data_IF_730457653058
#
_entry.id   IF_730457653058
#
_cell.length_a   1.000
_cell.length_b   1.000
_cell.length_c   1.000
_cell.angle_alpha   90.00
_cell.angle_beta   90.00
_cell.angle_gamma   90.00
#
_symmetry.space_group_name_H-M   'P 1'
#
loop_
_entity.id
_entity.type
_entity.pdbx_description
1 polymer ?
#
# COMPACT_ATOMS: atom_id res chain seq x y z
N UNK A 1 0.82 -6.86 37.37
CA UNK A 1 2.16 -5.33 37.04
C UNK A 1 1.51 -4.79 38.25
N UNK A 2 2.81 -3.94 38.86
CA UNK A 2 2.90 -3.14 39.53
C UNK A 2 2.40 -1.93 38.63
N UNK A 3 1.68 -0.71 39.18
CA UNK A 3 1.05 0.34 38.78
C UNK A 3 2.70 1.20 38.92
N UNK A 4 3.56 1.02 39.17
CA UNK A 4 4.68 2.04 39.18
C UNK A 4 5.58 1.83 38.08
N UNK A 5 5.41 0.30 37.97
CA UNK A 5 6.40 0.32 36.53
C UNK A 5 5.86 0.68 34.97
N UNK A 6 4.84 0.29 34.96
CA UNK A 6 3.93 1.11 33.99
C UNK A 6 4.56 2.71 33.73
N UNK A 7 4.06 3.18 34.90
CA UNK A 7 4.00 4.64 35.30
C UNK A 7 5.36 4.78 34.56
N UNK A 8 6.58 4.43 34.77
CA UNK A 8 7.95 4.99 34.66
C UNK A 8 7.90 4.38 32.98
N UNK A 9 7.44 3.60 32.41
CA UNK A 9 7.54 3.36 31.15
C UNK A 9 6.52 4.07 29.97
N UNK A 10 5.52 4.74 30.38
CA UNK A 10 4.47 5.69 30.14
C UNK A 10 5.41 6.99 30.01
N UNK A 11 6.28 7.22 30.82
CA UNK A 11 7.19 8.57 30.97
C UNK A 11 8.10 8.81 29.87
N UNK A 12 9.13 7.59 30.17
CA UNK A 12 9.84 7.28 28.85
C UNK A 12 9.51 7.91 27.30
N UNK A 13 8.37 6.78 27.12
CA UNK A 13 7.17 6.86 25.88
C UNK A 13 7.14 8.64 25.85
N UNK A 14 6.64 9.31 26.68
CA UNK A 14 6.32 10.81 26.33
C UNK A 14 7.48 11.74 26.12
N UNK A 15 8.70 11.36 26.67
CA UNK A 15 10.21 11.99 26.60
C UNK A 15 10.42 11.92 25.11
N UNK A 16 10.63 10.38 24.53
CA UNK A 16 10.60 10.19 22.96
C UNK A 16 9.87 10.64 21.93
N UNK A 17 8.39 10.52 21.97
CA UNK A 17 7.46 11.47 21.37
C UNK A 17 7.92 12.91 21.39
N UNK A 18 7.96 13.91 22.63
CA UNK A 18 8.70 15.12 22.57
C UNK A 18 10.09 15.16 21.45
N UNK A 19 10.63 14.46 21.14
CA UNK A 19 11.38 14.54 20.47
C UNK A 19 11.27 14.39 18.84
N UNK A 20 9.82 13.86 18.91
CA UNK A 20 9.15 14.29 17.09
C UNK A 20 8.80 15.33 16.97
N UNK A 21 8.55 15.68 15.61
CA UNK A 21 8.08 16.54 15.04
C UNK A 21 6.52 16.70 15.25
N UNK A 22 6.31 17.89 15.76
CA UNK A 22 4.70 17.67 16.25
C UNK A 22 3.66 17.12 15.02
N UNK A 23 3.31 17.31 14.15
CA UNK A 23 2.93 16.27 12.90
C UNK A 23 2.95 15.07 13.27
N UNK A 24 4.05 14.28 13.69
CA UNK A 24 3.85 13.22 13.82
C UNK A 24 3.98 12.35 14.92
N UNK A 25 3.97 13.34 16.40
CA UNK A 25 3.71 12.92 17.75
C UNK A 25 2.58 12.06 18.62
N UNK A 26 1.32 12.48 17.97
CA UNK A 26 0.00 11.53 18.05
C UNK A 26 0.16 10.15 17.47
N UNK A 27 0.71 9.86 16.16
CA UNK A 27 1.12 8.85 15.77
C UNK A 27 2.23 7.90 16.16
N UNK A 28 3.28 8.90 16.66
CA UNK A 28 4.37 8.24 17.34
C UNK A 28 4.27 7.61 18.71
N UNK A 29 3.72 8.33 19.52
CA UNK A 29 2.88 8.39 21.06
C UNK A 29 2.27 6.51 21.02
N UNK A 30 1.10 6.36 19.82
CA UNK A 30 -0.10 5.15 19.66
C UNK A 30 0.82 3.88 19.23
N UNK A 31 2.17 4.46 18.35
CA UNK A 31 3.16 3.24 17.94
C UNK A 31 3.72 2.54 19.00
N UNK A 32 4.08 3.54 20.33
CA UNK A 32 5.33 2.92 21.16
C UNK A 32 4.43 2.77 22.55
N UNK A 33 3.06 3.31 22.23
CA UNK A 33 2.71 2.21 23.48
C UNK A 33 1.72 1.19 23.26
N UNK A 34 1.58 1.05 21.79
CA UNK A 34 0.99 -0.42 21.57
C UNK A 34 2.40 -1.33 21.96
N UNK A 35 3.42 -0.98 20.98
CA UNK A 35 4.41 -1.87 21.46
C UNK A 35 5.23 -2.43 22.73
N UNK A 36 4.93 -1.14 23.39
CA UNK A 36 5.03 -1.40 25.32
C UNK A 36 3.86 -2.89 25.57
N UNK A 37 2.82 -2.49 24.88
CA UNK A 37 1.92 -3.27 25.15
C UNK A 37 2.21 -4.89 25.12
N UNK A 38 2.03 -4.75 23.48
CA UNK A 38 2.35 -6.27 22.80
C UNK A 38 3.66 -6.87 23.35
N UNK A 39 4.74 -6.55 23.68
CA UNK A 39 5.59 -7.18 24.26
C UNK A 39 5.56 -7.43 25.46
N UNK A 40 4.69 -6.95 26.01
CA UNK A 40 4.45 -8.00 27.46
C UNK A 40 3.49 -8.94 27.53
N UNK A 41 2.56 -9.30 26.49
CA UNK A 41 1.32 -10.07 25.86
C UNK A 41 2.34 -11.08 25.11
N UNK A 42 3.56 -11.92 25.96
CA UNK A 42 4.46 -13.24 25.98
C UNK A 42 3.72 -13.87 24.30
N UNK A 43 4.57 -13.94 23.41
CA UNK A 43 4.89 -15.48 22.93
C UNK A 43 4.02 -17.05 23.22
N UNK A 44 3.42 -17.13 21.88
CA UNK A 44 3.13 -18.40 21.97
C UNK A 44 3.49 -18.57 20.46
N UNK A 45 4.61 -19.09 20.47
CA UNK A 45 5.20 -19.64 18.83
C UNK A 45 4.60 -21.36 19.24
N UNK A 46 4.47 -22.01 17.90
CA UNK A 46 3.28 -23.08 17.87
C UNK A 46 5.10 -24.07 17.47
N UNK A 47 5.16 -25.54 17.69
CA UNK A 47 6.32 -26.33 17.31
C UNK A 47 6.20 -26.59 15.91
N UNK A 48 7.10 -26.45 15.01
CA UNK A 48 7.15 -27.52 14.04
C UNK A 48 6.96 -28.06 13.21
N UNK A 49 6.06 -28.50 12.06
CA UNK A 49 5.88 -29.87 11.60
C UNK A 49 6.81 -29.92 10.01
N UNK A 50 7.23 -31.13 10.20
CA UNK A 50 8.16 -31.03 8.96
C UNK A 50 7.29 -31.54 7.78
N UNK A 51 7.61 -31.63 6.84
CA UNK A 51 6.84 -31.80 5.65
C UNK A 51 6.84 -30.87 4.18
N UNK A 52 7.58 -31.46 3.13
CA UNK A 52 7.92 -31.25 1.36
C UNK A 52 8.29 -29.90 1.24
N UNK A 53 9.12 -29.76 0.61
CA UNK A 53 9.80 -28.83 0.14
C UNK A 53 9.27 -28.53 -1.31
N UNK A 54 8.70 -27.24 -1.65
CA UNK A 54 8.82 -26.07 -3.31
C UNK A 54 9.37 -24.92 -2.94
N UNK A 55 10.93 -24.78 -3.61
CA UNK A 55 11.32 -23.20 -3.75
C UNK A 55 10.97 -22.30 -3.02
N UNK A 56 11.50 -21.74 -1.99
CA UNK A 56 11.80 -20.76 -1.25
C UNK A 56 12.42 -20.05 -2.24
N UNK A 57 12.14 -19.04 -3.40
CA UNK A 57 13.12 -17.79 -3.21
C UNK A 57 12.99 -16.97 -2.00
N UNK A 58 14.46 -17.25 -1.67
CA UNK A 58 14.53 -16.22 -0.16
C UNK A 58 14.80 -14.81 -1.08
N UNK A 59 14.12 -14.04 -1.22
CA UNK A 59 14.47 -12.30 -1.82
C UNK A 59 14.10 -11.46 -0.36
N UNK A 60 14.79 -11.10 0.34
CA UNK A 60 14.59 -10.14 1.74
C UNK A 60 13.51 -10.49 2.20
N UNK A 61 13.51 -10.99 2.95
CA UNK A 61 12.21 -10.89 4.82
C UNK A 61 12.46 -9.64 4.80
N UNK A 62 11.85 -8.84 4.33
CA UNK A 62 11.05 -7.62 4.75
C UNK A 62 9.78 -8.20 5.83
N UNK A 63 9.73 -8.15 7.24
CA UNK A 63 8.63 -8.39 7.83
C UNK A 63 7.46 -7.66 7.61
N UNK A 64 6.75 -8.20 6.03
CA UNK A 64 5.63 -7.23 5.51
C UNK A 64 4.84 -8.26 6.23
N UNK A 65 3.45 -7.55 6.88
CA UNK A 65 2.40 -8.34 7.47
C UNK A 65 1.65 -8.99 6.63
N UNK A 66 1.43 -10.30 7.87
CA UNK A 66 0.84 -11.70 7.02
C UNK A 66 -0.65 -11.27 6.45
N UNK A 67 -1.20 -10.26 6.52
CA UNK A 67 -2.70 -9.93 6.33
C UNK A 67 -2.07 -9.06 4.16
N UNK A 68 -0.83 -8.31 4.04
CA UNK A 68 -0.69 -7.62 3.30
C UNK A 68 -0.19 -8.36 2.13
N UNK A 69 0.70 -9.70 2.42
CA UNK A 69 0.82 -10.54 2.22
C UNK A 69 -0.30 -11.54 1.42
N UNK A 70 -0.80 -11.50 2.15
CA UNK A 70 -1.80 -12.48 1.77
C UNK A 70 -2.93 -12.14 0.71
N UNK A 71 -3.14 -10.78 0.76
CA UNK A 71 -3.58 -9.76 0.01
C UNK A 71 -2.70 -9.81 -1.94
N UNK A 72 -1.85 -9.74 -1.64
CA UNK A 72 -0.95 -9.94 -2.55
C UNK A 72 -1.25 -11.20 -3.50
N UNK A 73 -0.74 -12.25 -2.57
CA UNK A 73 -0.73 -13.87 -3.19
C UNK A 73 -1.93 -14.10 -4.11
N UNK A 74 -3.22 -13.43 -3.13
CA UNK A 74 -4.27 -13.86 -3.50
C UNK A 74 -4.64 -12.73 -4.78
N UNK A 75 -3.56 -11.53 -5.52
CA UNK A 75 -4.18 -10.76 -6.60
C UNK A 75 -3.27 -11.32 -7.52
N UNK A 76 -1.85 -11.97 -7.32
CA UNK A 76 -1.25 -12.46 -8.05
C UNK A 76 -1.83 -13.91 -8.82
N UNK A 77 -2.46 -14.72 -8.21
CA UNK A 77 -3.32 -15.81 -8.26
C UNK A 77 -4.13 -15.16 -8.98
N UNK A 78 -5.31 -14.23 -9.05
CA UNK A 78 -6.60 -14.45 -9.57
C UNK A 78 -5.86 -13.58 -11.18
N UNK A 79 -5.01 -12.61 -11.02
CA UNK A 79 -4.08 -12.31 -12.42
C UNK A 79 -3.10 -12.48 -13.37
N UNK A 80 -2.93 -14.04 -13.00
CA UNK A 80 -1.74 -14.63 -13.33
C UNK A 80 -0.85 -13.48 -13.56
N UNK A 81 -0.07 -13.21 -12.38
CA UNK A 81 1.21 -12.70 -12.11
C UNK A 81 2.04 -12.56 -11.21
N UNK A 82 3.43 -12.75 -11.45
CA UNK A 82 4.49 -13.30 -10.09
C UNK A 82 4.89 -12.29 -9.77
N UNK A 83 4.48 -12.52 -8.02
CA UNK A 83 4.97 -11.89 -6.97
C UNK A 83 6.00 -10.74 -7.00
N UNK A 84 7.11 -11.25 -7.68
CA UNK A 84 8.47 -10.46 -8.21
C UNK A 84 7.85 -9.61 -8.60
N UNK A 85 6.92 -9.27 -10.10
CA UNK A 85 6.46 -8.43 -11.22
C UNK A 85 6.02 -7.44 -9.98
N UNK A 86 5.24 -7.97 -9.03
CA UNK A 86 4.43 -6.84 -7.90
C UNK A 86 5.20 -5.96 -7.06
N UNK A 87 6.87 -6.57 -6.43
CA UNK A 87 7.65 -6.32 -6.04
C UNK A 87 8.44 -5.07 -6.65
N UNK A 88 8.52 -5.37 -8.09
CA UNK A 88 8.99 -3.98 -9.03
C UNK A 88 8.65 -2.81 -9.29
N UNK A 89 7.09 -2.89 -8.83
CA UNK A 89 6.40 -1.78 -9.44
C UNK A 89 5.72 -0.95 -7.59
N UNK A 90 5.79 -1.89 -6.41
CA UNK A 90 5.46 -1.48 -5.44
C UNK A 90 6.34 -1.80 -4.14
N UNK A 91 6.48 -0.66 -3.52
CA UNK A 91 6.97 -1.18 -2.13
C UNK A 91 6.45 -1.69 -1.20
N UNK A 92 6.55 -2.61 -0.38
CA UNK A 92 6.04 -3.00 0.78
C UNK A 92 6.65 -2.96 2.21
N UNK A 93 6.66 -1.67 3.43
CA UNK A 93 7.31 -1.39 4.09
C UNK A 93 6.76 -2.97 5.35
N UNK A 94 7.44 -2.96 6.13
CA UNK A 94 6.98 -3.63 7.80
C UNK A 94 5.83 -3.19 8.51
N UNK A 95 5.53 -1.98 8.32
CA UNK A 95 4.43 -1.62 9.16
C UNK A 95 3.43 -1.74 7.85
N UNK A 96 3.17 -2.70 6.52
CA UNK A 96 2.15 -2.56 5.84
C UNK A 96 1.76 -1.66 5.11
N UNK A 97 2.16 -0.58 5.10
CA UNK A 97 2.29 0.55 3.91
C UNK A 97 2.75 0.75 2.74
N UNK A 98 2.16 0.29 1.45
CA UNK A 98 2.19 0.47 0.01
C UNK A 98 2.38 1.46 -0.37
N UNK A 99 3.44 1.92 -1.54
CA UNK A 99 4.20 3.36 -2.14
C UNK A 99 4.43 2.63 -3.46
N UNK A 100 3.96 2.85 -4.54
CA UNK A 100 3.92 2.69 -5.96
C UNK A 100 5.82 2.75 -5.86
N UNK A 101 6.38 2.41 -6.84
CA UNK A 101 7.73 2.46 -7.36
C UNK A 101 7.59 2.58 -8.46
N UNK A 102 7.24 3.03 -9.54
CA UNK A 102 7.93 3.20 -10.86
C UNK A 102 8.41 4.61 -11.21
N UNK A 103 10.03 3.87 -12.69
CA UNK A 103 10.35 5.08 -13.09
C UNK A 103 10.01 5.52 -13.95
N UNK A 104 8.92 4.90 -14.63
CA UNK A 104 8.29 5.29 -16.26
C UNK A 104 7.13 4.87 -16.17
N UNK A 105 5.98 5.44 -16.53
CA UNK A 105 4.78 4.92 -16.31
C UNK A 105 4.37 4.45 -18.06
N UNK A 106 5.50 4.34 -18.79
CA UNK A 106 5.83 3.73 -20.27
C UNK A 106 4.55 4.25 -20.99
N UNK A 107 4.25 5.72 -21.14
CA UNK A 107 3.24 6.71 -21.95
C UNK A 107 3.81 7.53 -22.02
N UNK A 108 3.55 8.15 -22.94
CA UNK A 108 3.77 9.82 -23.34
C UNK A 108 2.98 10.62 -23.49
N UNK A 109 1.33 10.22 -23.33
CA UNK A 109 -0.06 10.96 -23.22
C UNK A 109 -0.04 11.14 -21.57
N UNK A 110 -0.23 11.83 -21.37
CA UNK A 110 -0.77 12.48 -20.11
C UNK A 110 -1.90 12.29 -19.31
N UNK A 111 -2.98 12.01 -20.48
CA UNK A 111 -4.20 11.02 -19.88
C UNK A 111 -3.83 9.96 -19.53
N UNK A 112 -3.02 9.26 -20.38
CA UNK A 112 -2.82 7.74 -19.99
C UNK A 112 -1.95 7.46 -18.97
N UNK A 113 -1.11 7.98 -18.80
CA UNK A 113 -0.30 8.37 -17.56
C UNK A 113 -1.20 8.57 -16.65
N UNK A 114 -2.10 9.53 -16.20
CA UNK A 114 -3.21 9.75 -14.94
C UNK A 114 -3.71 8.03 -15.04
N UNK A 115 -4.26 7.65 -15.87
CA UNK A 115 -5.17 6.63 -15.97
C UNK A 115 -4.10 5.64 -15.40
N UNK A 116 -2.89 5.30 -16.06
CA UNK A 116 -2.19 4.51 -15.34
C UNK A 116 -2.10 4.70 -13.72
N UNK A 117 -1.78 5.55 -13.03
CA UNK A 117 -1.57 6.08 -11.87
C UNK A 117 -2.47 5.39 -10.83
N UNK A 118 -4.22 5.67 -11.50
CA UNK A 118 -5.39 5.88 -11.59
C UNK A 118 -5.57 4.00 -10.72
N UNK A 119 -5.28 3.17 -11.54
CA UNK A 119 -4.73 1.95 -11.91
C UNK A 119 -3.80 1.25 -10.77
N UNK A 120 -2.66 1.94 -10.82
CA UNK A 120 -1.72 1.54 -9.86
C UNK A 120 -2.26 1.85 -8.36
N UNK A 121 -2.88 3.11 -7.81
CA UNK A 121 -3.38 3.58 -6.69
C UNK A 121 -4.58 2.85 -6.09
N UNK A 122 -5.29 2.27 -7.10
CA UNK A 122 -6.70 1.35 -6.61
C UNK A 122 -5.94 -0.14 -6.06
N UNK A 123 -4.75 -0.72 -6.95
CA UNK A 123 -3.81 -1.77 -6.50
C UNK A 123 -3.36 -1.30 -5.10
N UNK A 124 -2.53 -0.23 -4.82
CA UNK A 124 -1.78 -0.30 -3.87
C UNK A 124 -2.76 -0.31 -2.49
N UNK A 125 -4.08 0.49 -2.45
CA UNK A 125 -5.36 0.11 -1.50
C UNK A 125 -5.64 -1.01 -1.40
N UNK A 126 -5.63 -2.15 -2.09
CA UNK A 126 -5.68 -3.46 -2.19
C UNK A 126 -4.72 -3.79 -1.56
N UNK A 127 -3.52 -3.80 -1.27
CA UNK A 127 -2.45 -4.33 -0.57
C UNK A 127 -2.58 -3.70 0.93
N UNK A 128 -3.03 -2.76 0.75
CA UNK A 128 -3.11 -1.73 2.16
C UNK A 128 -4.20 -2.09 3.23
N UNK A 129 -5.34 -2.24 2.72
CA UNK A 129 -6.22 -2.27 3.07
C UNK A 129 -7.72 -3.16 2.35
N UNK A 130 -7.13 -3.85 1.37
CA UNK A 130 -8.24 -4.99 0.69
C UNK A 130 -9.48 -3.91 -0.06
N UNK A 131 -9.32 -2.74 -0.41
CA UNK A 131 -10.28 -1.47 -1.46
C UNK A 131 -9.76 -1.96 -2.81
N UNK A 132 -10.57 -1.49 -3.33
CA UNK A 132 -9.60 -0.92 -4.99
C UNK A 132 -10.06 0.57 -5.03
N UNK A 133 -9.70 1.08 -3.80
CA UNK A 133 -10.40 2.92 -4.30
C UNK A 133 -9.29 3.81 -4.65
N UNK A 134 -9.42 4.50 -5.57
CA UNK A 134 -9.16 5.42 -6.06
C UNK A 134 -9.05 6.69 -5.81
N UNK A 135 -9.16 7.38 -4.32
CA UNK A 135 -9.23 9.30 -3.71
C UNK A 135 -8.75 9.82 -5.31
N UNK A 136 -9.70 10.62 -5.24
CA UNK A 136 -9.46 11.80 -6.25
C UNK A 136 -8.23 12.52 -5.83
N UNK A 137 -8.24 12.90 -4.64
CA UNK A 137 -7.07 14.16 -4.14
C UNK A 137 -5.43 13.17 -4.15
N UNK A 138 -5.79 11.78 -3.54
CA UNK A 138 -4.62 10.86 -4.02
C UNK A 138 -4.07 10.80 -5.73
N UNK A 139 -5.04 10.43 -6.20
CA UNK A 139 -4.52 10.50 -7.39
C UNK A 139 -3.98 12.00 -8.15
N UNK A 140 -4.36 12.79 -7.56
CA UNK A 140 -3.94 14.32 -8.26
C UNK A 140 -2.64 14.59 -7.33
N UNK A 141 -2.12 14.19 -6.71
CA UNK A 141 -1.19 14.38 -5.74
C UNK A 141 0.05 13.31 -6.20
N UNK A 142 -0.21 11.92 -6.12
CA UNK A 142 0.25 11.30 -7.61
C UNK A 142 0.60 11.53 -8.77
N UNK A 143 -0.21 12.13 -9.56
CA UNK A 143 0.29 12.71 -10.94
C UNK A 143 0.95 14.29 -10.79
N UNK A 144 1.07 14.98 -9.55
CA UNK A 144 1.74 15.85 -9.24
C UNK A 144 3.44 15.57 -9.22
N UNK A 145 3.41 14.21 -8.10
CA UNK A 145 4.78 13.55 -7.99
C UNK A 145 5.69 12.97 -8.98
N UNK A 146 4.59 11.98 -10.13
CA UNK A 146 5.22 11.42 -11.10
C UNK A 146 5.36 12.41 -12.16
N UNK A 147 4.37 13.81 -12.38
CA UNK A 147 4.86 14.85 -13.51
C UNK A 147 3.77 14.55 -14.35
N UNK A 148 2.62 13.98 -14.75
CA UNK A 148 1.48 13.65 -15.58
C UNK A 148 0.36 15.16 -14.61
N UNK A 149 0.78 15.72 -14.52
CA UNK A 149 -0.28 16.73 -13.67
C UNK A 149 -0.76 18.08 -14.88
N UNK A 150 -1.84 17.76 -15.09
CA UNK A 150 -2.40 19.15 -16.27
C UNK A 150 -3.90 19.86 -15.47
N UNK A 151 -3.79 20.48 -14.42
CA UNK A 151 -5.04 20.99 -14.11
C UNK A 151 -5.72 21.17 -14.46
N UNK A 152 -5.45 21.90 -15.84
CA UNK A 152 -6.92 22.56 -16.71
C UNK A 152 -7.85 21.47 -17.47
N UNK A 153 -6.71 19.92 -17.08
CA UNK A 153 -7.56 18.87 -17.66
C UNK A 153 -7.76 17.79 -17.08
N UNK A 154 -7.26 17.92 -15.67
CA UNK A 154 -7.35 16.59 -14.87
C UNK A 154 -9.04 15.89 -14.48
N UNK A 155 -10.06 17.24 -14.61
CA UNK A 155 -11.34 16.59 -14.55
C UNK A 155 -11.90 16.01 -15.47
N UNK A 156 -11.66 16.25 -16.62
CA UNK A 156 -11.70 15.51 -18.26
C UNK A 156 -10.70 14.44 -18.07
N UNK A 157 -9.95 14.35 -18.15
CA UNK A 157 -9.49 13.45 -18.12
C UNK A 157 -9.53 12.29 -16.83
N UNK A 158 -9.86 12.42 -15.94
CA UNK A 158 -10.77 11.57 -14.81
C UNK A 158 -11.85 11.36 -15.60
N UNK A 159 -12.72 11.88 -16.01
CA UNK A 159 -13.88 11.62 -16.48
C UNK A 159 -13.76 10.75 -17.69
N UNK A 160 -12.67 10.99 -18.67
CA UNK A 160 -12.74 10.11 -19.86
C UNK A 160 -12.28 8.72 -19.25
N UNK A 161 -11.43 8.64 -17.85
CA UNK A 161 -11.57 7.40 -17.55
C UNK A 161 -12.66 6.42 -17.09
N UNK A 162 -13.79 6.73 -17.05
CA UNK A 162 -14.82 6.41 -16.09
C UNK A 162 -15.16 4.51 -16.40
N UNK A 163 -14.29 4.16 -17.39
CA UNK A 163 -14.81 2.61 -17.84
C UNK A 163 -14.31 1.84 -16.58
N UNK A 164 -12.64 2.59 -16.33
CA UNK A 164 -11.94 1.92 -15.31
C UNK A 164 -13.09 1.72 -13.51
N UNK A 165 -14.22 2.74 -13.38
CA UNK A 165 -14.42 2.79 -12.06
C UNK A 165 -15.78 2.00 -11.88
N UNK A 166 -15.78 1.57 -10.64
CA UNK A 166 -17.49 0.67 -10.54
C UNK A 166 -17.98 1.95 -9.93
N UNK A 167 -18.88 2.63 -11.13
CA UNK A 167 -19.82 3.46 -10.83
C UNK A 167 -19.30 4.69 -10.29
N UNK A 168 -18.62 5.43 -11.54
CA UNK A 168 -17.61 6.44 -11.40
C UNK A 168 -18.52 7.82 -11.27
N UNK A 169 -17.98 8.70 -9.76
CA UNK A 169 -18.22 9.79 -9.24
C UNK A 169 -16.81 11.01 -9.45
N UNK A 170 -17.40 12.30 -9.75
CA UNK A 170 -16.28 13.13 -10.17
C UNK A 170 -16.18 13.73 -8.69
N UNK A 171 -16.60 13.77 -8.11
CA UNK A 171 -16.13 14.78 -6.67
C UNK A 171 -15.83 13.55 -5.37
N UNK A 172 -15.93 12.25 -5.61
CA UNK A 172 -15.72 11.22 -4.50
C UNK A 172 -14.68 10.31 -4.34
N UNK A 173 -13.99 9.90 -4.11
CA UNK A 173 -13.37 8.33 -4.11
C UNK A 173 -14.36 7.33 -5.04
N UNK A 174 -13.55 7.19 -5.77
CA UNK A 174 -14.00 5.86 -6.99
C UNK A 174 -13.79 4.66 -6.02
N UNK A 175 -13.86 3.67 -6.99
CA UNK A 175 -13.16 2.09 -6.80
C UNK A 175 -13.00 1.39 -8.33
N UNK A 176 -12.06 0.75 -8.59
CA UNK A 176 -11.51 -0.11 -9.58
C UNK A 176 -12.96 -1.03 -9.74
N UNK A 177 -13.27 -0.79 -10.96
CA UNK A 177 -14.49 -1.76 -11.62
C UNK A 177 -13.77 -3.33 -12.26
N UNK A 178 -14.18 -4.46 -12.30
CA UNK A 178 -13.85 -5.50 -12.62
C UNK A 178 -12.18 -5.12 -14.05
N UNK A 179 -13.02 -4.69 -15.13
CA UNK A 179 -12.33 -3.87 -16.25
C UNK A 179 -10.76 -3.24 -15.76
N UNK A 180 -11.00 -2.69 -15.10
CA UNK A 180 -10.12 -1.63 -14.38
C UNK A 180 -9.19 -2.23 -13.52
N UNK A 181 -9.53 -3.67 -12.63
CA UNK A 181 -8.87 -4.77 -12.20
C UNK A 181 -7.73 -5.16 -13.14
N UNK A 182 -8.40 -5.98 -13.83
CA UNK A 182 -8.06 -6.69 -15.14
C UNK A 182 -6.64 -5.44 -16.13
N UNK A 183 -6.98 -4.50 -15.73
CA UNK A 183 -6.08 -3.47 -17.01
C UNK A 183 -5.03 -3.16 -15.77
N UNK A 184 -5.17 -3.24 -14.50
CA UNK A 184 -4.21 -2.76 -13.47
C UNK A 184 -3.14 -3.71 -13.38
N UNK A 185 -3.51 -5.58 -13.51
CA UNK A 185 -3.36 -6.37 -13.61
C UNK A 185 -2.27 -6.30 -14.87
N UNK A 186 -2.81 -6.29 -16.16
CA UNK A 186 -2.24 -6.29 -17.21
C UNK A 186 -0.56 -4.58 -16.98
N UNK A 187 -1.32 -3.76 -16.40
CA UNK A 187 0.10 -2.83 -16.50
C UNK A 187 1.19 -3.22 -15.67
N UNK A 188 0.61 -3.67 -14.31
CA UNK A 188 2.24 -4.46 -13.79
C UNK A 188 2.46 -5.01 -14.25
N UNK A 189 2.61 -6.13 -15.36
CA UNK A 189 3.11 -6.72 -16.12
C UNK A 189 4.16 -5.98 -16.71
N UNK A 190 3.33 -4.96 -17.49
CA UNK A 190 4.16 -3.84 -18.23
C UNK A 190 5.12 -3.57 -18.06
N UNK A 191 4.72 -2.89 -16.58
CA UNK A 191 5.65 -1.67 -16.27
C UNK A 191 7.21 -2.75 -15.65
N UNK A 192 6.85 -4.05 -15.07
CA UNK A 192 7.62 -5.00 -14.79
C UNK A 192 8.73 -5.67 -15.45
N UNK A 193 8.47 -5.81 -16.87
CA UNK A 193 9.02 -6.13 -17.78
C UNK A 193 10.47 -5.23 -18.37
#
# INVERSE_FOLDING_TARGET
MNKEDFAKELKEIVELVKMCPQNLQEKCFEILLNHALSAKEGRRIPPATKGAATDTVDTNAQEIPPEVKKRLKTFAGQHQISETDIYKVFSINDTGSVSIEVTDLKSKKVAQQQRRLALLIGVKHQFADGSFDVPKDELREACVDYGPYDAANFGANLKNMKEIFAGFKPTMTNKLSPLGKSQAATLIKELAA
#
